data_IF_625116532540
#
_entry.id   IF_625116532540
#
_cell.length_a   1.000
_cell.length_b   1.000
_cell.length_c   1.000
_cell.angle_alpha   90.00
_cell.angle_beta   90.00
_cell.angle_gamma   90.00
#
_symmetry.space_group_name_H-M   'P 1'
#
loop_
_entity.id
_entity.type
_entity.pdbx_description
1 polymer ?
#
# COMPACT_ATOMS: atom_id res chain seq x y z
N UNK A 1 -21.20 26.25 11.84
CA UNK A 1 -22.46 26.19 11.56
C UNK A 1 -22.75 27.26 11.34
N UNK A 2 -23.80 27.69 9.56
CA UNK A 2 -24.38 28.59 9.24
C UNK A 2 -25.44 29.50 10.49
N UNK A 3 -25.08 30.29 10.77
CA UNK A 3 -26.19 31.36 11.93
C UNK A 3 -26.89 32.03 11.52
N UNK A 4 -28.17 32.53 11.15
CA UNK A 4 -29.17 33.25 11.26
C UNK A 4 -30.10 33.94 11.69
N UNK A 5 -30.39 35.58 11.45
CA UNK A 5 -31.20 36.14 12.74
C UNK A 5 -32.69 36.21 12.47
N UNK A 6 -32.98 35.94 13.14
CA UNK A 6 -34.82 36.03 13.60
C UNK A 6 -35.47 37.45 13.80
N UNK A 7 -36.28 37.88 13.38
CA UNK A 7 -36.87 38.59 14.09
C UNK A 7 -37.86 38.58 15.00
N UNK A 8 -37.70 38.87 15.94
CA UNK A 8 -38.90 38.65 17.26
C UNK A 8 -39.78 39.82 17.02
N UNK A 9 -41.31 39.45 17.84
CA UNK A 9 -42.28 40.87 17.60
C UNK A 9 -42.06 41.89 17.99
N UNK A 10 -41.46 41.31 19.61
CA UNK A 10 -40.77 42.57 20.44
C UNK A 10 -39.69 43.54 19.59
N UNK A 11 -39.26 43.31 18.50
CA UNK A 11 -38.15 44.20 17.49
C UNK A 11 -36.87 43.20 18.06
N UNK A 12 -36.68 42.56 18.76
CA UNK A 12 -34.81 42.02 18.99
C UNK A 12 -34.34 41.08 18.34
N UNK A 13 -33.70 40.75 17.88
CA UNK A 13 -32.79 39.52 16.90
C UNK A 13 -32.29 38.46 17.62
N UNK A 14 -33.21 37.37 17.47
CA UNK A 14 -32.41 35.82 17.89
C UNK A 14 -31.77 35.37 16.88
N UNK A 15 -30.23 34.98 17.68
CA UNK A 15 -29.43 33.94 16.50
C UNK A 15 -30.16 32.67 16.55
N UNK A 16 -30.15 32.24 15.44
CA UNK A 16 -30.70 30.63 15.30
C UNK A 16 -29.91 30.23 14.22
N UNK A 17 -29.89 28.58 14.39
CA UNK A 17 -28.82 27.82 13.85
C UNK A 17 -29.76 26.58 13.02
N UNK A 18 -29.29 26.24 11.52
CA UNK A 18 -30.37 25.27 10.84
C UNK A 18 -30.77 23.53 12.15
N UNK A 19 -30.50 23.52 13.00
CA UNK A 19 -30.66 22.62 14.34
C UNK A 19 -31.94 22.87 15.02
N UNK A 20 -32.58 24.41 15.18
CA UNK A 20 -33.45 24.50 15.89
C UNK A 20 -34.54 25.18 14.95
N UNK A 21 -34.15 24.61 13.70
CA UNK A 21 -35.62 24.99 12.77
C UNK A 21 -37.23 23.78 13.30
N UNK A 22 -38.25 24.47 13.21
CA UNK A 22 -39.24 23.93 13.84
C UNK A 22 -39.41 23.66 15.28
N UNK A 23 -38.35 23.98 15.99
CA UNK A 23 -38.28 24.30 17.48
C UNK A 23 -38.90 25.42 18.14
N UNK A 24 -39.20 25.75 19.16
CA UNK A 24 -39.84 26.96 20.21
C UNK A 24 -38.62 27.44 20.89
N UNK A 25 -38.37 28.65 20.68
CA UNK A 25 -37.19 29.35 21.59
C UNK A 25 -38.11 30.90 22.19
N UNK A 26 -37.22 30.63 23.38
CA UNK A 26 -38.08 31.59 24.45
C UNK A 26 -36.94 33.08 23.85
N UNK A 27 -37.69 34.12 23.69
CA UNK A 27 -36.67 35.55 23.29
C UNK A 27 -36.80 35.92 24.68
N UNK A 28 -35.08 36.38 24.88
CA UNK A 28 -34.59 36.58 26.29
C UNK A 28 -35.34 37.68 26.37
N UNK A 29 -35.63 39.13 25.46
CA UNK A 29 -36.04 40.61 26.18
C UNK A 29 -37.69 40.56 26.48
N UNK A 30 -38.57 39.61 25.86
CA UNK A 30 -40.12 39.59 25.81
C UNK A 30 -40.38 38.43 26.63
N UNK A 31 -39.78 37.72 26.92
CA UNK A 31 -39.90 36.24 27.39
C UNK A 31 -41.57 35.61 26.64
N UNK A 32 -41.81 36.10 25.22
CA UNK A 32 -42.14 35.20 24.21
C UNK A 32 -42.14 33.92 24.06
N UNK A 33 -42.60 32.81 24.09
CA UNK A 33 -42.03 31.99 22.79
C UNK A 33 -42.63 32.42 21.66
N UNK A 34 -41.51 32.23 20.48
CA UNK A 34 -41.45 32.42 19.31
C UNK A 34 -40.97 30.79 18.63
N UNK A 35 -41.72 30.55 17.38
CA UNK A 35 -41.78 29.35 16.73
C UNK A 35 -40.60 29.85 15.71
N UNK A 36 -39.77 28.89 15.51
CA UNK A 36 -38.77 28.93 14.54
C UNK A 36 -38.91 28.36 13.08
N UNK A 37 -38.96 29.24 11.91
CA UNK A 37 -39.63 28.50 10.63
C UNK A 37 -39.03 27.49 10.49
N UNK A 38 -39.39 27.04 9.48
CA UNK A 38 -38.91 25.71 8.70
C UNK A 38 -37.55 25.85 8.16
N UNK A 39 -36.95 24.69 7.79
CA UNK A 39 -35.41 24.97 7.18
C UNK A 39 -35.62 25.50 6.42
N UNK A 40 -36.93 25.41 5.44
CA UNK A 40 -37.17 25.98 3.57
C UNK A 40 -37.05 27.46 4.03
N UNK A 41 -37.64 28.12 5.02
CA UNK A 41 -37.85 29.37 5.55
C UNK A 41 -36.75 30.67 5.98
N UNK A 42 -35.69 29.59 6.46
CA UNK A 42 -34.26 29.58 7.20
C UNK A 42 -33.63 30.45 6.14
N UNK A 43 -33.39 29.34 4.89
CA UNK A 43 -32.41 29.52 3.78
C UNK A 43 -33.01 31.12 3.25
N UNK A 44 -34.21 31.66 3.40
CA UNK A 44 -34.50 33.06 3.00
C UNK A 44 -34.07 34.15 4.13
N UNK A 45 -33.86 33.45 5.12
CA UNK A 45 -33.27 34.50 6.18
C UNK A 45 -31.81 35.44 6.21
N UNK A 46 -31.91 36.12 6.64
CA UNK A 46 -30.57 37.45 6.67
C UNK A 46 -29.59 36.52 7.16
N UNK A 47 -28.26 36.13 6.71
CA UNK A 47 -27.63 35.40 6.89
C UNK A 47 -26.82 36.45 8.27
N UNK A 48 -26.50 35.94 9.62
CA UNK A 48 -25.43 36.73 10.44
C UNK A 48 -24.46 37.03 9.77
N UNK A 49 -23.76 38.18 9.36
CA UNK A 49 -22.85 38.95 8.60
C UNK A 49 -21.64 38.85 9.80
N UNK A 50 -22.01 38.71 11.04
CA UNK A 50 -20.97 38.61 12.13
C UNK A 50 -20.62 37.22 12.10
N UNK A 51 -21.04 36.76 11.82
CA UNK A 51 -20.86 34.65 12.24
C UNK A 51 -19.58 34.54 10.74
N UNK A 52 -20.12 35.19 9.82
CA UNK A 52 -19.08 35.11 8.42
C UNK A 52 -17.73 35.29 8.43
N UNK A 53 -17.63 35.63 9.55
CA UNK A 53 -15.96 36.68 9.64
C UNK A 53 -15.01 35.32 10.50
N UNK A 54 -15.67 34.32 11.71
CA UNK A 54 -14.74 33.23 12.18
C UNK A 54 -14.37 32.36 11.56
N UNK A 55 -15.43 31.96 10.67
CA UNK A 55 -15.46 30.39 9.78
C UNK A 55 -14.49 29.79 8.78
N UNK A 56 -14.10 31.07 8.04
CA UNK A 56 -13.50 31.58 6.69
C UNK A 56 -11.75 31.48 6.33
N UNK A 57 -11.18 31.41 7.60
CA UNK A 57 -9.52 30.76 7.88
C UNK A 57 -9.33 29.99 8.40
N UNK A 58 -10.05 28.67 7.92
CA UNK A 58 -9.32 27.53 8.58
C UNK A 58 -9.75 26.22 6.52
N UNK A 59 -10.63 26.95 5.68
CA UNK A 59 -10.96 26.12 5.07
C UNK A 59 -10.67 26.87 4.14
N UNK A 60 -9.99 27.95 3.61
CA UNK A 60 -9.47 28.33 2.07
C UNK A 60 -9.12 26.43 1.22
N UNK A 61 -9.58 25.51 1.06
CA UNK A 61 -9.39 24.91 -0.22
C UNK A 61 -8.40 25.73 -1.10
N UNK A 62 -7.14 25.24 -0.92
CA UNK A 62 -6.42 25.69 -1.37
C UNK A 62 -6.12 24.93 -2.70
N UNK A 63 -6.91 25.38 -3.76
CA UNK A 63 -6.65 23.99 -4.66
C UNK A 63 -5.14 23.98 -5.07
N UNK A 64 -5.02 22.19 -4.34
CA UNK A 64 -3.58 21.94 -4.13
C UNK A 64 -3.01 21.58 -5.78
N UNK A 65 -2.48 22.81 -6.36
CA UNK A 65 -1.94 23.25 -7.19
C UNK A 65 -0.78 21.72 -7.43
N UNK A 66 -0.86 21.20 -8.78
CA UNK A 66 0.32 20.09 -8.87
C UNK A 66 1.77 20.63 -8.60
N UNK A 67 2.56 20.88 -7.55
CA UNK A 67 3.60 21.32 -7.96
C UNK A 67 4.88 19.78 -8.76
N UNK A 68 5.48 21.19 -8.84
CA UNK A 68 6.24 20.65 -9.79
C UNK A 68 7.12 19.31 -9.19
N UNK A 69 7.67 19.64 -7.56
CA UNK A 69 8.43 18.71 -6.78
C UNK A 69 7.45 17.62 -6.82
N UNK A 70 6.17 17.96 -6.26
CA UNK A 70 5.02 16.60 -7.14
C UNK A 70 4.91 15.39 -7.99
N UNK A 71 5.08 16.19 -9.18
CA UNK A 71 5.15 15.41 -10.22
C UNK A 71 6.56 14.86 -9.95
N UNK A 72 7.89 15.47 -9.91
CA UNK A 72 8.92 14.16 -10.42
C UNK A 72 8.78 13.30 -9.47
N UNK A 73 8.75 13.49 -8.33
CA UNK A 73 8.58 12.39 -6.86
C UNK A 73 7.60 11.08 -7.53
N UNK A 74 6.44 11.53 -7.87
CA UNK A 74 5.10 11.05 -8.99
C UNK A 74 6.37 10.13 -10.10
N UNK A 75 7.30 10.90 -10.78
CA UNK A 75 7.92 10.39 -11.62
C UNK A 75 8.80 9.27 -11.63
N UNK A 76 9.59 9.55 -10.57
CA UNK A 76 10.66 9.33 -9.66
C UNK A 76 10.02 7.48 -9.26
N UNK A 77 9.31 7.29 -8.41
CA UNK A 77 8.61 6.45 -7.66
C UNK A 77 8.00 5.37 -8.70
N UNK A 78 7.56 6.00 -9.51
CA UNK A 78 6.92 4.88 -10.76
C UNK A 78 8.13 4.25 -11.48
N UNK A 79 9.40 4.84 -12.25
CA UNK A 79 10.34 4.81 -12.45
C UNK A 79 10.58 3.37 -11.73
N UNK A 80 10.79 3.84 -10.43
CA UNK A 80 11.77 2.81 -9.56
C UNK A 80 10.92 1.51 -9.46
N UNK A 81 9.36 1.84 -9.11
CA UNK A 81 8.43 0.82 -8.89
C UNK A 81 8.07 -0.38 -10.16
N UNK A 82 8.36 0.26 -11.33
CA UNK A 82 8.62 -0.88 -12.52
C UNK A 82 9.96 -0.98 -12.96
N UNK A 83 10.98 -1.10 -12.34
CA UNK A 83 12.25 -1.34 -12.91
C UNK A 83 12.50 -2.29 -12.21
N UNK A 84 11.80 -2.07 -10.32
CA UNK A 84 11.90 -2.86 -9.40
C UNK A 84 11.13 -4.76 -9.92
N UNK A 85 9.70 -4.45 -10.47
CA UNK A 85 8.85 -5.45 -10.62
C UNK A 85 9.47 -6.08 -12.12
N UNK A 86 9.71 -5.38 -13.13
CA UNK A 86 10.62 -6.37 -13.88
C UNK A 86 12.10 -7.34 -13.54
N UNK A 87 12.63 -6.25 -12.83
CA UNK A 87 14.15 -7.07 -12.08
C UNK A 87 13.24 -8.26 -11.22
N UNK A 88 12.69 -8.00 -10.46
CA UNK A 88 11.70 -9.45 -9.76
C UNK A 88 11.31 -10.05 -10.24
N UNK A 89 10.32 -9.75 -11.43
CA UNK A 89 9.84 -11.09 -12.46
C UNK A 89 11.33 -11.39 -13.48
N UNK A 90 12.31 -10.86 -14.22
CA UNK A 90 13.52 -11.61 -14.50
C UNK A 90 14.17 -12.67 -13.49
N UNK A 91 14.39 -12.25 -12.19
CA UNK A 91 14.58 -13.47 -10.90
C UNK A 91 13.59 -14.25 -10.66
N UNK A 92 12.93 -14.17 -10.41
CA UNK A 92 11.74 -15.42 -10.14
C UNK A 92 11.81 -16.23 -11.78
N UNK A 93 11.85 -15.58 -12.60
CA UNK A 93 11.55 -16.47 -13.93
C UNK A 93 12.65 -17.57 -14.23
N UNK A 94 14.49 -16.65 -13.89
CA UNK A 94 15.49 -17.61 -13.43
C UNK A 94 15.51 -18.43 -12.63
N UNK A 95 14.70 -18.50 -11.54
CA UNK A 95 14.85 -19.36 -10.30
C UNK A 95 13.59 -20.14 -11.05
N UNK A 96 12.70 -20.14 -11.20
CA UNK A 96 11.97 -21.41 -11.89
C UNK A 96 12.71 -22.05 -12.93
N UNK A 97 13.51 -21.94 -13.76
CA UNK A 97 14.59 -22.28 -14.60
C UNK A 97 15.41 -22.96 -14.55
N UNK A 98 15.39 -23.41 -12.97
CA UNK A 98 16.65 -24.47 -11.90
C UNK A 98 15.75 -25.16 -12.25
N UNK A 99 16.30 -26.22 -12.67
CA UNK A 99 15.53 -27.74 -12.38
C UNK A 99 16.18 -28.38 -10.94
N UNK A 100 15.43 -28.23 -9.81
CA UNK A 100 16.00 -28.62 -8.57
C UNK A 100 15.71 -29.78 -8.18
N UNK A 101 15.12 -30.91 -9.38
CA UNK A 101 14.65 -32.15 -9.70
C UNK A 101 15.84 -33.03 -9.76
N UNK A 102 16.71 -33.12 -8.75
CA UNK A 102 17.83 -34.12 -8.64
C UNK A 102 16.95 -35.15 -8.15
N UNK A 103 16.72 -36.42 -8.42
CA UNK A 103 15.85 -37.26 -7.91
C UNK A 103 16.73 -37.83 -6.99
N UNK A 104 16.61 -37.51 -5.30
CA UNK A 104 17.27 -38.04 -4.39
C UNK A 104 15.53 -39.21 -3.74
N UNK A 105 15.46 -39.78 -4.76
CA UNK A 105 14.11 -40.39 -4.36
C UNK A 105 14.57 -42.09 -3.68
N UNK A 106 14.20 -42.00 -2.30
CA UNK A 106 14.39 -43.16 -1.39
C UNK A 106 14.77 -44.45 -2.30
N UNK A 107 14.55 -44.39 -3.74
CA UNK A 107 14.71 -45.59 -4.26
C UNK A 107 16.01 -45.42 -5.28
N UNK A 108 16.66 -44.54 -5.50
CA UNK A 108 18.14 -44.16 -5.60
C UNK A 108 19.13 -44.66 -4.65
N UNK A 109 18.55 -43.87 -3.37
CA UNK A 109 20.12 -44.20 -2.23
C UNK A 109 19.65 -45.68 -2.07
N UNK A 110 18.95 -46.43 -2.23
CA UNK A 110 18.35 -47.35 -1.38
C UNK A 110 19.06 -48.65 -2.78
N UNK A 111 18.67 -48.24 -4.12
CA UNK A 111 19.44 -48.91 -5.61
C UNK A 111 20.87 -48.93 -4.92
N UNK A 112 21.58 -47.51 -4.40
CA UNK A 112 22.79 -47.39 -4.00
C UNK A 112 23.53 -47.60 -2.89
N UNK A 113 23.33 -47.56 -2.26
CA UNK A 113 23.36 -48.62 -0.75
C UNK A 113 23.23 -50.57 -0.84
N UNK A 114 22.36 -50.76 -2.12
CA UNK A 114 22.06 -51.88 -2.50
C UNK A 114 23.64 -52.88 -3.09
N UNK A 115 24.09 -51.76 -4.16
CA UNK A 115 25.29 -51.73 -5.08
C UNK A 115 25.88 -52.29 -4.26
N UNK A 116 26.13 -50.80 -3.14
CA UNK A 116 27.84 -51.30 -2.10
C UNK A 116 27.47 -52.31 -2.05
N UNK A 117 26.65 -53.04 -0.75
CA UNK A 117 26.42 -54.05 -0.20
C UNK A 117 26.33 -55.02 -0.78
N UNK A 118 26.47 -55.34 -2.18
CA UNK A 118 26.48 -56.38 -2.73
C UNK A 118 28.20 -56.40 -3.60
N UNK A 119 29.00 -55.43 -3.11
CA UNK A 119 30.92 -55.33 -3.79
C UNK A 119 31.77 -55.89 -2.43
N UNK A 120 32.37 -57.09 -2.89
CA UNK A 120 33.35 -57.66 -2.09
C UNK A 120 34.36 -56.36 -1.41
N UNK A 121 35.04 -56.54 -0.76
CA UNK A 121 35.79 -55.86 -0.01
C UNK A 121 37.11 -55.31 -1.11
N UNK A 122 37.59 -56.05 -1.64
CA UNK A 122 38.23 -55.40 -2.91
C UNK A 122 38.01 -54.61 -3.97
N UNK A 123 36.72 -55.08 -4.50
CA UNK A 123 36.23 -54.14 -5.23
C UNK A 123 35.53 -52.98 -4.41
N UNK A 124 35.46 -52.74 -3.53
CA UNK A 124 34.91 -51.66 -2.72
C UNK A 124 36.15 -50.63 -2.71
N UNK A 125 37.50 -51.67 -2.22
CA UNK A 125 38.38 -50.55 -2.16
C UNK A 125 39.25 -50.28 -3.92
N UNK A 126 38.81 -50.78 -4.81
CA UNK A 126 38.98 -50.66 -5.82
C UNK A 126 38.75 -49.27 -6.53
N UNK A 127 36.89 -49.31 -6.09
CA UNK A 127 36.32 -48.52 -6.73
C UNK A 127 36.39 -46.88 -5.47
N UNK A 128 36.49 -47.30 -4.23
CA UNK A 128 37.15 -46.12 -3.96
C UNK A 128 38.01 -45.05 -4.35
N UNK A 129 39.39 -46.77 -4.51
CA UNK A 129 40.05 -45.79 -5.49
C UNK A 129 40.09 -44.68 -6.37
N UNK A 130 39.30 -45.79 -7.41
CA UNK A 130 38.70 -44.83 -8.33
C UNK A 130 38.21 -43.45 -8.42
N UNK A 131 37.26 -43.79 -7.21
CA UNK A 131 36.75 -42.40 -6.82
C UNK A 131 37.87 -41.33 -6.42
N UNK A 132 38.77 -41.83 -5.80
CA UNK A 132 39.62 -40.77 -5.27
C UNK A 132 40.91 -40.12 -6.58
N UNK A 133 41.32 -41.05 -7.37
CA UNK A 133 41.70 -40.69 -8.26
C UNK A 133 41.54 -40.04 -9.28
N UNK A 134 40.22 -40.01 -9.79
CA UNK A 134 39.24 -39.06 -10.25
C UNK A 134 38.61 -38.01 -9.72
N UNK A 135 39.53 -37.54 -8.48
CA UNK A 135 38.81 -36.22 -7.55
C UNK A 135 37.56 -36.04 -7.61
N UNK A 136 36.34 -37.26 -7.88
CA UNK A 136 35.08 -37.14 -7.43
C UNK A 136 34.78 -36.80 -6.37
N UNK A 137 35.72 -36.72 -4.79
CA UNK A 137 35.91 -36.08 -3.67
C UNK A 137 35.78 -35.28 -3.22
N UNK A 138 36.32 -34.58 -4.64
CA UNK A 138 36.39 -32.69 -4.36
C UNK A 138 35.02 -32.46 -4.17
N UNK A 139 34.45 -31.42 -3.42
CA UNK A 139 33.66 -31.08 -3.28
C UNK A 139 33.09 -30.16 -3.98
N UNK A 140 33.16 -30.62 -5.02
CA UNK A 140 32.21 -29.92 -6.40
C UNK A 140 31.10 -29.81 -5.68
N UNK A 141 30.57 -29.01 -5.07
CA UNK A 141 29.73 -28.56 -4.81
C UNK A 141 28.60 -28.91 -5.96
N UNK A 142 27.82 -30.34 -5.53
CA UNK A 142 26.76 -30.74 -6.94
C UNK A 142 26.19 -29.68 -7.77
N UNK A 143 26.20 -29.82 -9.21
CA UNK A 143 25.27 -28.96 -10.02
C UNK A 143 23.95 -28.46 -9.56
N UNK A 144 23.45 -29.47 -8.27
CA UNK A 144 22.40 -29.18 -7.64
C UNK A 144 22.51 -28.67 -6.36
N UNK A 145 23.90 -28.75 -5.60
CA UNK A 145 24.04 -27.64 -4.39
C UNK A 145 23.86 -26.40 -5.14
N UNK A 146 25.25 -26.30 -6.07
CA UNK A 146 25.19 -24.70 -7.38
C UNK A 146 23.51 -24.38 -7.72
N UNK A 147 22.82 -25.25 -7.92
CA UNK A 147 21.53 -24.61 -8.32
C UNK A 147 20.64 -24.31 -7.30
N UNK A 148 21.02 -24.63 -5.82
CA UNK A 148 20.32 -24.54 -5.24
C UNK A 148 20.40 -22.95 -4.16
N UNK A 149 21.83 -22.64 -4.18
CA UNK A 149 22.19 -21.88 -3.50
C UNK A 149 21.84 -20.11 -4.54
N UNK A 150 22.07 -20.61 -5.84
CA UNK A 150 21.67 -19.53 -6.82
C UNK A 150 20.12 -19.08 -6.65
N UNK A 151 19.09 -20.82 -6.50
CA UNK A 151 18.07 -20.72 -6.83
C UNK A 151 17.75 -19.58 -5.59
N UNK A 152 18.01 -19.93 -4.32
CA UNK A 152 17.81 -19.33 -3.04
C UNK A 152 17.99 -17.81 -3.20
N UNK A 153 19.51 -17.37 -3.92
CA UNK A 153 19.65 -16.18 -4.03
C UNK A 153 19.08 -15.02 -5.24
N UNK A 154 18.79 -15.91 -6.26
CA UNK A 154 17.49 -15.63 -6.88
C UNK A 154 16.52 -15.14 -6.50
N UNK A 155 15.67 -16.03 -5.57
CA UNK A 155 14.73 -15.68 -5.55
C UNK A 155 14.54 -14.74 -4.00
N UNK A 156 15.61 -14.55 -2.91
CA UNK A 156 15.83 -13.65 -2.02
C UNK A 156 16.17 -12.39 -3.04
N UNK A 157 16.68 -12.26 -3.97
CA UNK A 157 16.93 -10.83 -4.91
C UNK A 157 15.29 -10.70 -5.21
N UNK A 158 14.66 -11.30 -5.91
CA UNK A 158 13.76 -11.12 -6.30
C UNK A 158 12.38 -10.78 -5.63
N UNK A 159 12.72 -11.54 -4.44
CA UNK A 159 11.72 -10.90 -3.28
C UNK A 159 11.83 -9.66 -2.49
N UNK A 160 13.20 -8.85 -2.42
CA UNK A 160 13.69 -7.81 -2.06
C UNK A 160 13.27 -6.77 -3.10
N UNK A 161 13.18 -7.03 -4.69
CA UNK A 161 12.49 -6.10 -5.43
C UNK A 161 11.00 -5.88 -5.40
N UNK A 162 10.41 -6.84 -4.88
CA UNK A 162 9.21 -7.06 -4.62
C UNK A 162 8.82 -6.62 -3.60
N UNK A 163 9.39 -5.95 -2.58
CA UNK A 163 9.51 -5.04 -1.67
C UNK A 163 8.99 -4.11 -1.98
N UNK A 164 10.68 -3.20 -2.64
CA UNK A 164 10.71 -2.39 -3.03
C UNK A 164 9.70 -1.81 -3.82
N UNK A 165 9.35 -2.54 -4.79
CA UNK A 165 8.17 -2.10 -5.37
C UNK A 165 6.94 -1.94 -5.18
N UNK A 166 6.65 -2.44 -4.40
CA UNK A 166 5.99 -2.30 -3.05
C UNK A 166 5.35 -1.46 -2.41
N UNK A 167 6.42 -1.04 -1.94
CA UNK A 167 6.65 0.69 -0.93
C UNK A 167 6.35 1.99 -1.68
N UNK A 168 7.07 1.90 -3.53
CA UNK A 168 7.10 2.90 -4.19
C UNK A 168 5.21 2.84 -4.63
N UNK A 169 4.23 1.48 -4.76
CA UNK A 169 3.31 1.67 -5.33
C UNK A 169 1.93 2.21 -4.04
N UNK A 170 3.00 1.93 -2.37
CA UNK A 170 1.91 2.35 -1.66
C UNK A 170 2.35 3.81 -1.47
N UNK A 171 3.59 4.62 -1.40
CA UNK A 171 4.28 5.72 -2.12
C UNK A 171 3.09 6.37 -3.07
N UNK A 172 3.20 6.10 -4.46
CA UNK A 172 2.51 6.07 -5.20
C UNK A 172 0.67 6.56 -5.00
N UNK A 173 0.18 5.95 -4.41
CA UNK A 173 -1.09 5.35 -3.99
C UNK A 173 -1.66 6.60 -2.62
N UNK A 174 -0.37 6.89 -1.64
CA UNK A 174 -0.62 8.26 -0.89
C UNK A 174 -0.27 9.53 -1.37
N UNK A 175 0.56 9.86 -2.37
CA UNK A 175 0.51 11.22 -3.04
C UNK A 175 -1.11 10.97 -3.97
N UNK A 176 -1.59 10.09 -4.53
CA UNK A 176 -2.87 9.63 -5.52
C UNK A 176 -3.96 10.44 -4.25
N UNK A 177 -4.13 10.12 -2.53
CA UNK A 177 -4.98 10.20 -1.88
C UNK A 177 -5.09 11.54 -1.67
N UNK A 178 -3.62 12.10 -1.64
CA UNK A 178 -3.63 13.40 -1.11
C UNK A 178 -4.10 14.18 -2.50
N UNK A 179 -4.53 13.57 -3.89
CA UNK A 179 -5.29 14.79 -4.45
C UNK A 179 -6.78 14.98 -4.19
N UNK A 180 -7.02 16.36 -3.66
CA UNK A 180 -8.45 16.64 -3.33
C UNK A 180 -8.74 16.68 -5.13
N UNK A 181 -9.79 15.92 -5.28
CA UNK A 181 -10.58 15.85 -6.83
C UNK A 181 -11.13 17.59 -7.18
N UNK A 182 -10.59 18.01 -8.17
CA UNK A 182 -11.13 19.29 -8.78
C UNK A 182 -12.21 19.44 -8.87
N UNK A 183 -13.05 19.96 -8.23
CA UNK A 183 -14.48 20.11 -8.50
C UNK A 183 -15.03 20.78 -9.77
N UNK A 184 -16.02 19.72 -10.41
CA UNK A 184 -16.48 20.30 -11.81
C UNK A 184 -16.93 21.21 -11.71
N UNK A 185 -16.54 22.61 -12.67
CA UNK A 185 -17.49 23.45 -12.79
C UNK A 185 -18.64 23.33 -13.63
N UNK A 186 -19.59 23.21 -13.67
CA UNK A 186 -20.59 23.01 -14.27
C UNK A 186 -20.99 24.45 -14.96
#
# INVERSE_FOLDING_TARGET
>A
MSEYLLKCDCGSELIITTRDAGQNLTCDDCQKTVVVPTLREIKNLKPNEDSSRTVDQTRTQKNAEWSAKTGYLFGVLTIVALAAFVTGGIQSYRAYQYSLTEDFSPQMLEEGDSLIAGMGPLQLYEAWNTVKELKLLAPETSEYQRAQVNFKKSMNTAIICYIIGSLCIIGLAVIMMMRKPKPQVE
#
